data_IF_738637953864
#
_entry.id   IF_738637953864
#
_cell.length_a   1.000
_cell.length_b   1.000
_cell.length_c   1.000
_cell.angle_alpha   90.00
_cell.angle_beta   90.00
_cell.angle_gamma   90.00
#
_symmetry.space_group_name_H-M   'P 1'
#
loop_
_entity.id
_entity.type
_entity.pdbx_description
1 polymer ?
#
# COMPACT_ATOMS: atom_id res chain seq x y z
N UNK A 1 -29.65 -11.15 16.62
CA UNK A 1 -29.56 -12.13 15.33
C UNK A 1 -29.60 -10.95 14.29
N UNK A 2 -30.81 -10.20 14.10
CA UNK A 2 -30.74 -9.29 12.74
C UNK A 2 -30.47 -7.56 13.13
N UNK A 3 -28.96 -7.48 13.90
CA UNK A 3 -28.61 -6.24 14.37
C UNK A 3 -27.66 -6.26 13.60
N UNK A 4 -26.59 -7.59 13.40
CA UNK A 4 -25.39 -7.79 12.84
C UNK A 4 -24.93 -7.06 11.48
N UNK A 5 -26.05 -7.74 10.57
CA UNK A 5 -26.46 -7.09 9.00
C UNK A 5 -26.03 -5.62 8.88
N UNK A 6 -27.44 -5.20 9.63
CA UNK A 6 -27.43 -4.13 9.60
C UNK A 6 -26.78 -2.86 9.83
N UNK A 7 -26.12 -3.22 10.76
CA UNK A 7 -24.59 -2.77 11.39
C UNK A 7 -23.12 -2.74 10.16
N UNK A 8 -23.20 -3.65 9.67
CA UNK A 8 -22.05 -3.66 8.88
C UNK A 8 -22.59 -3.31 7.65
N UNK A 9 -23.83 -3.16 6.81
CA UNK A 9 -23.83 -1.81 5.84
C UNK A 9 -24.14 -0.66 5.99
N UNK A 10 -24.50 -0.26 7.18
CA UNK A 10 -24.57 0.83 7.54
C UNK A 10 -22.92 1.48 7.52
N UNK A 11 -21.79 0.75 8.32
CA UNK A 11 -20.52 0.82 8.54
C UNK A 11 -19.72 1.30 7.37
N UNK A 12 -20.37 0.19 6.29
CA UNK A 12 -19.72 -0.59 4.58
C UNK A 12 -19.76 1.13 4.24
N UNK A 13 -21.06 2.03 4.06
CA UNK A 13 -21.51 2.99 3.72
C UNK A 13 -21.31 4.10 4.37
N UNK A 14 -21.08 4.31 5.48
CA UNK A 14 -20.57 5.52 5.84
C UNK A 14 -18.88 5.39 5.64
N UNK A 15 -18.43 3.88 5.57
CA UNK A 15 -16.79 4.24 5.42
C UNK A 15 -16.40 4.81 3.73
N UNK A 16 -17.62 4.16 3.08
CA UNK A 16 -17.19 4.65 1.35
C UNK A 16 -17.78 6.42 1.10
N UNK A 17 -18.62 6.80 1.67
CA UNK A 17 -18.96 7.88 1.64
C UNK A 17 -17.73 8.82 2.44
N UNK A 18 -17.46 8.34 3.60
CA UNK A 18 -15.67 9.17 4.13
C UNK A 18 -14.80 8.84 3.27
N UNK A 19 -14.53 8.03 2.00
CA UNK A 19 -13.53 8.30 1.50
C UNK A 19 -14.24 8.97 -0.23
N UNK A 20 -15.57 8.46 -0.32
CA UNK A 20 -15.71 9.76 -1.45
C UNK A 20 -15.47 11.04 -0.69
N UNK A 21 -15.44 11.39 0.13
CA UNK A 21 -15.49 12.84 0.64
C UNK A 21 -13.78 13.29 0.58
N UNK A 22 -12.58 12.23 1.45
CA UNK A 22 -11.19 12.02 0.66
C UNK A 22 -11.09 12.72 -1.05
N UNK A 23 -11.83 11.21 -1.36
CA UNK A 23 -11.30 11.65 -3.30
C UNK A 23 -11.82 12.75 -3.50
N UNK A 24 -12.69 13.47 -3.31
CA UNK A 24 -12.97 14.88 -3.39
C UNK A 24 -11.98 15.97 -3.49
N UNK A 25 -10.93 15.89 -2.84
CA UNK A 25 -9.84 16.70 -2.57
C UNK A 25 -8.38 16.73 -3.64
N UNK A 26 -8.36 18.16 -4.12
CA UNK A 26 -7.49 17.94 -5.72
C UNK A 26 -6.48 18.85 -5.20
N UNK A 27 -5.43 18.68 -5.94
CA UNK A 27 -4.27 19.71 -6.05
C UNK A 27 -4.44 21.22 -7.15
N UNK A 28 -4.42 22.11 -6.15
CA UNK A 28 -5.05 23.56 -7.04
C UNK A 28 -6.28 24.31 -6.80
N UNK A 29 -6.86 23.80 -5.07
CA UNK A 29 -7.58 24.33 -4.63
C UNK A 29 -7.62 25.85 -3.87
N UNK A 30 -6.44 26.00 -3.52
CA UNK A 30 -5.98 27.13 -2.95
C UNK A 30 -5.65 28.23 -3.78
N UNK A 31 -5.77 27.92 -4.93
CA UNK A 31 -5.71 29.72 -5.78
C UNK A 31 -6.59 30.70 -5.68
N UNK A 32 -7.59 30.57 -4.90
CA UNK A 32 -8.73 31.70 -5.21
C UNK A 32 -9.43 32.08 -3.32
N UNK A 33 -9.56 32.73 -3.08
CA UNK A 33 -10.77 33.00 -1.46
C UNK A 33 -11.33 32.31 -1.43
N UNK A 34 -12.25 32.36 -2.34
CA UNK A 34 -13.70 31.63 -2.00
C UNK A 34 -13.52 29.78 -1.88
N UNK A 35 -12.36 29.78 -2.02
CA UNK A 35 -12.05 28.23 -2.55
C UNK A 35 -11.39 28.20 -0.65
N UNK A 36 -10.24 28.57 -0.20
CA UNK A 36 -10.10 28.81 1.02
C UNK A 36 -10.97 28.87 2.14
N UNK A 37 -12.30 29.27 1.85
CA UNK A 37 -13.28 29.12 2.98
C UNK A 37 -14.33 28.23 2.76
N UNK A 38 -14.66 27.71 1.55
CA UNK A 38 -15.02 26.20 1.30
C UNK A 38 -13.99 25.04 1.95
N UNK A 39 -13.10 25.24 1.72
CA UNK A 39 -12.21 24.26 1.85
C UNK A 39 -12.34 24.14 3.62
N UNK A 40 -12.20 25.25 4.31
CA UNK A 40 -12.38 25.32 6.30
C UNK A 40 -13.42 24.60 6.46
N UNK A 41 -14.72 25.08 5.76
CA UNK A 41 -15.84 24.40 6.38
C UNK A 41 -16.11 22.73 5.82
N UNK A 42 -15.30 22.42 4.50
CA UNK A 42 -14.98 20.89 4.17
C UNK A 42 -14.49 20.14 4.87
N UNK A 43 -13.04 20.66 5.33
CA UNK A 43 -12.26 20.08 6.03
C UNK A 43 -13.10 19.92 7.87
N UNK A 44 -13.34 20.61 7.92
CA UNK A 44 -14.31 20.58 9.35
C UNK A 44 -15.38 19.88 9.33
N UNK A 45 -16.01 19.87 8.37
CA UNK A 45 -17.17 18.69 7.97
C UNK A 45 -16.36 17.49 8.14
N UNK A 46 -15.54 17.04 7.68
CA UNK A 46 -15.25 15.58 7.00
C UNK A 46 -14.51 15.20 8.11
N UNK A 47 -13.95 16.18 8.97
CA UNK A 47 -13.10 15.75 10.38
C UNK A 47 -14.15 15.55 11.31
N UNK A 48 -15.38 16.10 11.62
CA UNK A 48 -16.23 15.54 12.17
C UNK A 48 -16.83 14.20 12.15
N UNK A 49 -16.95 14.41 10.67
CA UNK A 49 -17.51 12.78 10.97
C UNK A 49 -16.66 11.99 10.37
N UNK A 50 -15.24 12.14 10.29
CA UNK A 50 -14.23 10.66 10.45
C UNK A 50 -14.04 10.55 12.36
N UNK A 51 -14.10 11.66 12.94
CA UNK A 51 -14.26 11.03 14.43
C UNK A 51 -15.54 10.66 14.84
N UNK A 52 -16.31 10.92 14.48
CA UNK A 52 -18.12 10.70 14.81
C UNK A 52 -17.80 8.36 14.35
N UNK A 53 -17.22 8.61 13.07
CA UNK A 53 -16.69 7.14 12.21
C UNK A 53 -16.19 6.29 12.91
N UNK A 54 -14.98 6.84 13.96
CA UNK A 54 -13.63 6.62 14.10
C UNK A 54 -14.46 6.07 15.91
N UNK A 55 -14.90 6.77 16.28
CA UNK A 55 -16.09 6.67 17.70
C UNK A 55 -16.91 5.29 17.72
N UNK A 56 -17.82 5.24 17.19
CA UNK A 56 -18.65 4.43 16.38
C UNK A 56 -17.94 3.07 16.20
N UNK A 57 -16.93 2.77 15.23
CA UNK A 57 -16.08 2.23 15.00
C UNK A 57 -15.13 1.23 15.95
N UNK A 58 -14.62 1.87 17.02
CA UNK A 58 -13.98 1.39 18.56
C UNK A 58 -15.10 0.87 19.52
N UNK A 59 -15.88 1.57 19.28
CA UNK A 59 -17.07 0.47 20.34
C UNK A 59 -18.07 -0.54 19.47
N UNK A 60 -17.73 -0.92 18.36
CA UNK A 60 -18.19 -2.01 17.57
C UNK A 60 -17.06 -3.09 18.31
N UNK A 61 -16.07 -2.97 17.61
CA UNK A 61 -14.56 -4.10 18.37
C UNK A 61 -14.35 -4.00 19.82
N UNK A 62 -14.63 -3.15 20.70
CA UNK A 62 -14.91 -3.04 21.83
C UNK A 62 -16.12 -3.78 22.69
N UNK A 63 -17.34 -4.03 21.74
CA UNK A 63 -18.60 -4.78 22.20
C UNK A 63 -18.16 -6.07 21.81
N UNK A 64 -17.76 -6.11 20.39
CA UNK A 64 -17.22 -7.81 19.93
C UNK A 64 -16.40 -8.31 20.60
N UNK A 65 -15.19 -7.42 21.34
CA UNK A 65 -14.13 -7.75 22.03
C UNK A 65 -14.69 -8.45 23.60
N UNK A 66 -15.79 -7.64 24.18
CA UNK A 66 -16.53 -8.26 25.23
C UNK A 66 -17.62 -9.30 25.12
N UNK A 67 -18.24 -9.61 23.95
CA UNK A 67 -18.98 -10.90 23.52
C UNK A 67 -18.38 -11.79 23.75
N UNK A 68 -16.95 -11.89 22.43
CA UNK A 68 -16.75 -13.10 22.01
C UNK A 68 -15.52 -13.46 22.99
N UNK A 69 -14.68 -12.52 23.74
CA UNK A 69 -13.56 -12.59 23.87
C UNK A 69 -12.31 -12.00 23.23
N UNK A 70 -11.29 -11.84 23.74
CA UNK A 70 -10.41 -11.75 23.06
C UNK A 70 -9.31 -12.64 22.19
N UNK A 71 -9.55 -13.91 22.45
CA UNK A 71 -8.99 -14.82 21.75
C UNK A 71 -9.64 -15.64 20.52
N UNK A 72 -10.87 -15.36 20.36
CA UNK A 72 -11.67 -15.99 19.26
C UNK A 72 -11.88 -15.07 17.99
N UNK A 73 -11.69 -13.70 17.52
CA UNK A 73 -11.19 -13.52 16.41
C UNK A 73 -10.00 -14.05 16.23
N UNK A 74 -8.67 -14.26 16.72
CA UNK A 74 -7.79 -14.64 16.03
C UNK A 74 -7.99 -16.36 14.90
N UNK A 75 -8.97 -16.88 14.90
CA UNK A 75 -9.71 -18.12 14.51
C UNK A 75 -9.74 -18.11 13.06
N UNK A 76 -10.32 -16.87 12.72
CA UNK A 76 -10.31 -16.89 11.23
C UNK A 76 -9.76 -15.54 11.05
N UNK A 77 -9.22 -15.78 9.64
CA UNK A 77 -8.31 -15.01 8.83
C UNK A 77 -9.12 -13.49 9.07
N UNK A 78 -10.51 -13.83 9.02
CA UNK A 78 -11.30 -12.02 8.65
C UNK A 78 -11.48 -11.74 9.60
N UNK A 79 -12.01 -12.34 10.81
CA UNK A 79 -12.34 -11.20 12.08
C UNK A 79 -10.77 -11.12 12.53
N UNK A 80 -9.90 -11.45 12.59
CA UNK A 80 -8.22 -11.30 13.15
C UNK A 80 -8.23 -10.20 12.49
N UNK A 81 -7.97 -9.67 10.68
CA UNK A 81 -7.69 -8.60 9.68
C UNK A 81 -9.19 -7.49 10.77
N UNK A 82 -10.08 -7.60 11.00
CA UNK A 82 -10.62 -6.75 12.13
C UNK A 82 -10.50 -6.19 13.08
N UNK A 83 -10.11 -7.19 13.79
CA UNK A 83 -9.12 -7.21 14.79
C UNK A 83 -8.36 -6.15 14.94
N UNK A 84 -7.47 -6.32 13.78
CA UNK A 84 -5.74 -5.56 13.74
C UNK A 84 -6.33 -4.13 13.34
N UNK A 85 -7.43 -4.29 12.21
CA UNK A 85 -7.86 -2.36 12.16
C UNK A 85 -8.92 -1.64 13.35
N UNK A 86 -9.17 -2.61 13.95
CA UNK A 86 -9.84 -2.14 15.20
C UNK A 86 -8.59 -1.32 16.16
N UNK A 87 -7.41 -2.40 16.24
CA UNK A 87 -6.15 -1.46 17.05
C UNK A 87 -5.30 -0.93 16.39
N UNK A 88 -5.24 -0.87 15.03
CA UNK A 88 -4.51 0.33 14.33
C UNK A 88 -5.77 2.10 14.78
N UNK A 89 -6.80 2.07 15.01
CA UNK A 89 -7.90 3.15 15.15
C UNK A 89 -7.83 3.73 15.97
N UNK A 90 -7.61 1.97 17.26
CA UNK A 90 -7.17 2.89 18.40
C UNK A 90 -6.37 3.88 19.08
N UNK A 91 -5.02 2.46 18.30
CA UNK A 91 -3.83 3.75 18.65
C UNK A 91 -3.91 4.49 17.77
N UNK A 92 -4.17 5.26 16.60
CA UNK A 92 -4.35 6.24 16.02
C UNK A 92 -4.69 7.13 16.79
N UNK A 93 -6.36 7.07 17.40
CA UNK A 93 -7.08 8.15 18.19
C UNK A 93 -6.09 8.26 19.57
N UNK A 94 -5.46 7.14 20.13
CA UNK A 94 -4.55 7.43 20.91
C UNK A 94 -3.54 8.14 21.37
N UNK A 95 -2.62 8.29 19.59
CA UNK A 95 -1.40 9.12 19.19
C UNK A 95 -2.16 10.77 19.44
N UNK A 96 -3.47 10.35 18.73
CA UNK A 96 -3.60 12.50 18.82
C UNK A 96 -3.74 12.91 19.15
N UNK A 97 -4.34 11.76 20.77
CA UNK A 97 -4.97 12.57 22.28
C UNK A 97 -3.39 12.71 22.95
N UNK A 98 -2.28 11.80 22.59
CA UNK A 98 -1.53 11.97 23.29
C UNK A 98 -0.25 13.00 22.83
N UNK A 99 -1.09 13.93 21.94
CA UNK A 99 0.06 14.65 20.77
C UNK A 99 1.09 14.54 20.27
N UNK A 100 0.91 13.13 19.67
CA UNK A 100 1.98 12.28 18.71
C UNK A 100 2.63 11.27 19.61
N UNK A 101 3.73 10.74 19.33
CA UNK A 101 4.88 9.52 19.79
C UNK A 101 5.85 10.67 20.00
N UNK A 102 6.51 10.48 20.97
CA UNK A 102 7.49 11.49 21.94
C UNK A 102 9.22 10.82 21.63
N UNK A 103 9.02 9.82 20.41
CA UNK A 103 10.35 9.56 19.92
C UNK A 103 9.91 9.75 18.38
N UNK A 104 8.92 10.57 17.51
CA UNK A 104 8.77 10.66 16.52
C UNK A 104 8.74 12.40 16.58
N UNK A 105 8.66 13.65 17.61
CA UNK A 105 8.66 14.63 17.31
C UNK A 105 9.60 15.38 16.64
N UNK A 106 11.03 14.49 16.51
CA UNK A 106 11.92 15.14 15.86
C UNK A 106 11.43 14.88 14.47
N UNK A 107 10.61 14.19 13.91
CA UNK A 107 10.39 14.12 12.06
C UNK A 107 9.14 14.74 11.41
N UNK A 108 9.16 15.39 10.73
CA UNK A 108 7.59 15.94 10.05
C UNK A 108 6.89 14.42 9.40
N UNK A 109 7.73 13.26 9.55
CA UNK A 109 7.20 11.85 8.84
C UNK A 109 6.42 11.06 9.95
N UNK A 110 6.26 11.42 10.88
CA UNK A 110 5.95 10.62 12.13
C UNK A 110 4.22 10.69 11.71
N UNK A 111 4.11 11.88 11.70
CA UNK A 111 2.59 12.54 11.51
C UNK A 111 1.76 12.18 10.29
N UNK A 112 2.39 12.51 9.22
CA UNK A 112 2.04 11.89 7.83
C UNK A 112 1.84 10.53 7.56
N UNK A 113 2.57 9.57 8.89
CA UNK A 113 1.93 8.02 8.82
C UNK A 113 1.09 7.84 9.57
N UNK A 114 0.60 8.53 10.53
CA UNK A 114 -0.45 8.17 11.36
C UNK A 114 -1.71 8.85 10.52
N UNK A 115 -1.81 9.85 9.74
CA UNK A 115 -2.61 10.52 8.95
C UNK A 115 -2.88 9.49 7.98
N UNK A 116 -1.94 8.63 7.18
CA UNK A 116 -2.35 7.84 6.06
C UNK A 116 -2.82 6.39 6.63
N UNK A 117 -2.51 6.32 7.80
CA UNK A 117 -3.63 4.94 8.54
C UNK A 117 -5.27 5.50 8.46
N UNK A 118 -5.40 6.20 8.31
CA UNK A 118 -6.85 6.49 7.78
C UNK A 118 -7.37 5.92 6.20
N UNK A 119 -6.34 5.85 5.43
CA UNK A 119 -6.96 5.41 4.11
C UNK A 119 -7.06 3.61 4.30
N UNK A 120 -6.57 2.90 5.41
CA UNK A 120 -6.62 1.66 5.52
C UNK A 120 -8.19 0.96 5.77
N UNK A 121 -8.83 2.11 6.27
CA UNK A 121 -10.05 1.69 6.59
C UNK A 121 -10.93 1.63 5.53
N UNK A 122 -10.41 1.72 4.30
CA UNK A 122 -10.95 1.48 3.08
C UNK A 122 -11.54 0.18 2.76
N UNK A 123 -9.69 -0.63 3.75
CA UNK A 123 -10.14 -2.33 3.50
C UNK A 123 -11.16 -2.87 3.92
N UNK A 124 -11.72 -2.11 4.58
CA UNK A 124 -13.19 -3.05 5.63
C UNK A 124 -14.27 -3.46 4.31
N UNK A 125 -13.87 -2.24 3.20
CA UNK A 125 -14.92 -2.61 2.09
C UNK A 125 -15.19 -4.35 1.23
N UNK A 126 -14.09 -4.63 1.51
CA UNK A 126 -13.79 -5.83 1.44
C UNK A 126 -14.32 -6.72 2.05
N UNK A 127 -14.88 -6.77 3.22
CA UNK A 127 -16.21 -7.28 3.55
C UNK A 127 -17.47 -7.07 2.94
N UNK A 128 -17.65 -6.30 2.63
CA UNK A 128 -18.76 -6.30 2.14
C UNK A 128 -18.97 -6.63 0.49
N UNK A 129 -17.71 -6.87 -0.08
CA UNK A 129 -16.99 -7.06 -1.37
C UNK A 129 -17.01 -8.60 -1.33
N UNK A 130 -17.66 -9.51 -0.45
CA UNK A 130 -17.76 -11.41 -0.18
C UNK A 130 -17.15 -11.27 -1.92
N UNK A 131 -17.93 -11.09 -2.94
CA UNK A 131 -17.72 -11.89 -3.81
C UNK A 131 -16.48 -11.59 -4.82
N UNK A 132 -16.14 -10.29 -4.31
CA UNK A 132 -14.10 -9.80 -4.61
C UNK A 132 -13.41 -11.12 -3.95
N UNK A 133 -13.86 -11.34 -2.84
CA UNK A 133 -12.84 -11.96 -1.76
C UNK A 133 -13.03 -13.52 -2.43
N UNK A 134 -14.04 -13.73 -2.52
CA UNK A 134 -13.96 -15.26 -3.22
C UNK A 134 -12.92 -15.40 -4.54
N UNK A 135 -13.40 -14.35 -5.55
CA UNK A 135 -12.06 -14.29 -6.40
C UNK A 135 -10.92 -14.09 -6.27
N UNK A 136 -10.25 -13.79 -4.99
CA UNK A 136 -9.40 -13.34 -4.64
C UNK A 136 -8.66 -14.45 -3.62
N UNK A 137 -9.32 -15.28 -3.38
CA UNK A 137 -9.24 -16.78 -3.04
C UNK A 137 -8.82 -17.76 -3.66
N UNK A 138 -9.36 -17.64 -4.87
CA UNK A 138 -9.48 -17.97 -6.21
C UNK A 138 -7.94 -18.04 -7.14
N UNK A 139 -7.66 -16.68 -6.94
CA UNK A 139 -6.72 -16.39 -7.44
C UNK A 139 -5.60 -16.91 -6.47
N UNK A 140 -5.32 -16.88 -5.26
CA UNK A 140 -3.99 -17.39 -4.47
C UNK A 140 -4.16 -18.47 -4.41
N UNK A 141 -5.52 -19.40 -4.44
CA UNK A 141 -5.41 -21.13 -4.56
C UNK A 141 -4.62 -21.40 -5.83
N UNK A 142 -5.08 -20.20 -7.03
CA UNK A 142 -4.31 -20.30 -8.58
C UNK A 142 -2.43 -20.42 -8.45
N UNK A 143 -2.33 -19.28 -7.40
CA UNK A 143 -0.91 -18.96 -7.84
C UNK A 143 -0.05 -20.15 -6.92
N UNK A 144 -0.84 -20.71 -5.87
CA UNK A 144 -0.02 -21.74 -5.26
C UNK A 144 0.53 -22.77 -6.88
N UNK A 145 -0.22 -22.78 -7.75
CA UNK A 145 0.52 -24.02 -9.03
C UNK A 145 1.61 -23.06 -9.95
N UNK A 146 1.82 -22.00 -9.36
CA UNK A 146 2.88 -21.02 -10.36
C UNK A 146 3.76 -20.52 -9.10
N UNK A 147 3.78 -21.46 -8.00
CA UNK A 147 5.11 -20.68 -7.01
C UNK A 147 5.99 -21.42 -7.65
N UNK A 148 6.12 -22.51 -8.06
CA UNK A 148 7.65 -23.27 -8.15
C UNK A 148 8.33 -22.32 -9.87
N UNK A 149 7.36 -21.80 -10.68
CA UNK A 149 7.59 -20.88 -11.84
C UNK A 149 8.19 -19.91 -11.29
N UNK A 150 7.40 -19.06 -9.94
CA UNK A 150 7.65 -17.74 -9.21
C UNK A 150 9.19 -17.51 -8.50
N UNK A 151 9.21 -18.80 -8.27
CA UNK A 151 10.88 -18.94 -7.46
C UNK A 151 12.13 -19.46 -8.55
N UNK A 152 11.92 -20.28 -9.26
CA UNK A 152 12.21 -20.15 -10.27
C UNK A 152 13.08 -18.65 -11.24
N UNK A 153 11.86 -18.23 -11.48
CA UNK A 153 12.12 -16.55 -12.24
C UNK A 153 12.57 -15.93 -10.78
N UNK A 154 12.19 -15.47 -9.85
CA UNK A 154 13.46 -15.14 -9.16
C UNK A 154 14.67 -15.18 -8.69
N UNK A 155 14.85 -16.50 -8.68
CA UNK A 155 16.40 -17.14 -8.33
C UNK A 155 17.04 -16.39 -9.81
N UNK A 156 16.42 -16.69 -10.96
CA UNK A 156 17.32 -15.94 -12.33
C UNK A 156 17.31 -14.15 -12.45
N UNK A 157 16.46 -13.84 -11.94
CA UNK A 157 16.47 -12.60 -11.71
C UNK A 157 17.10 -12.01 -10.56
N UNK A 158 17.28 -12.64 -9.44
CA UNK A 158 18.80 -12.30 -8.51
C UNK A 158 20.26 -12.79 -9.18
N UNK A 159 20.17 -13.80 -9.75
CA UNK A 159 21.62 -13.83 -10.96
C UNK A 159 21.69 -12.67 -11.50
N UNK A 160 20.61 -12.45 -12.14
CA UNK A 160 20.85 -10.88 -13.70
C UNK A 160 21.08 -9.95 -12.77
N UNK A 161 20.58 -9.54 -10.93
CA UNK A 161 20.73 -8.60 -10.86
C UNK A 161 22.44 -8.09 -10.58
N UNK A 162 22.82 -9.32 -9.47
CA UNK A 162 24.22 -9.23 -9.08
C UNK A 162 25.47 -9.31 -10.21
N UNK A 163 24.86 -9.92 -11.34
CA UNK A 163 26.14 -9.87 -13.04
C UNK A 163 25.60 -8.66 -13.31
N UNK A 164 24.64 -7.81 -13.57
CA UNK A 164 24.58 -6.57 -14.18
C UNK A 164 25.16 -5.47 -13.18
N UNK A 165 25.41 -5.91 -12.18
CA UNK A 165 25.83 -5.22 -10.96
C UNK A 165 27.82 -5.65 -11.15
N UNK A 166 28.06 -7.01 -11.43
CA UNK A 166 29.34 -6.84 -11.53
C UNK A 166 30.09 -6.47 -12.77
N UNK A 167 29.46 -6.14 -13.97
CA UNK A 167 30.06 -5.98 -15.15
C UNK A 167 29.41 -4.46 -15.32
N UNK A 168 28.82 -3.93 -15.09
CA UNK A 168 28.41 -2.88 -15.30
C UNK A 168 28.51 -1.55 -14.44
N UNK A 169 28.07 -1.99 -13.08
CA UNK A 169 28.63 -1.33 -11.89
C UNK A 169 29.45 -0.14 -11.99
N UNK A 170 30.63 -0.23 -12.29
CA UNK A 170 31.47 0.65 -12.95
C UNK A 170 31.62 2.04 -13.70
N UNK A 171 30.35 1.59 -14.43
CA UNK A 171 30.29 2.65 -16.20
C UNK A 171 30.13 3.80 -15.25
N UNK A 172 29.74 4.23 -14.59
CA UNK A 172 29.39 5.51 -13.71
C UNK A 172 28.67 6.24 -14.64
N UNK A 173 26.85 5.21 -14.71
CA UNK A 173 25.73 5.99 -15.25
C UNK A 173 25.72 7.06 -14.54
N UNK A 174 24.34 8.70 -14.94
CA UNK A 174 24.02 9.55 -14.94
C UNK A 174 23.14 9.20 -14.51
N UNK A 175 22.46 8.60 -15.38
CA UNK A 175 20.49 8.07 -15.29
C UNK A 175 20.66 7.34 -14.34
N UNK A 176 19.34 7.36 -13.31
CA UNK A 176 18.65 6.30 -12.18
C UNK A 176 17.31 6.08 -12.44
N UNK A 177 17.28 4.92 -12.26
CA UNK A 177 18.07 3.51 -11.39
C UNK A 177 19.30 3.04 -12.31
N UNK A 178 20.70 3.09 -11.69
CA UNK A 178 21.90 2.44 -12.55
C UNK A 178 22.52 0.99 -12.23
N UNK A 179 23.50 0.45 -12.00
CA UNK A 179 23.96 -0.47 -11.75
C UNK A 179 25.23 -0.39 -11.17
N UNK A 180 24.91 0.19 -10.21
CA UNK A 180 26.22 1.09 -9.61
C UNK A 180 26.09 0.07 -7.89
N UNK A 181 24.61 0.31 -7.77
CA UNK A 181 23.95 -0.36 -6.32
C UNK A 181 23.04 -2.12 -6.26
N UNK A 182 23.18 -2.59 -5.19
CA UNK A 182 22.29 -4.20 -5.48
C UNK A 182 20.82 -3.41 -5.86
N UNK A 183 20.20 -2.08 -4.95
CA UNK A 183 19.07 -2.15 -5.34
C UNK A 183 18.84 -1.61 -6.86
N UNK A 184 19.66 -0.56 -7.27
CA UNK A 184 19.44 -0.17 -8.59
C UNK A 184 19.44 -1.36 -9.57
N UNK A 185 20.49 -2.19 -9.65
CA UNK A 185 20.31 -3.47 -10.49
C UNK A 185 19.20 -4.08 -10.44
N UNK A 186 18.81 -4.04 -9.21
CA UNK A 186 17.50 -4.94 -8.81
C UNK A 186 16.53 -4.25 -9.29
N UNK A 187 16.15 -2.97 -9.79
CA UNK A 187 15.18 -2.15 -10.18
C UNK A 187 15.19 -2.42 -11.81
N UNK A 188 16.69 -2.00 -12.43
CA UNK A 188 16.76 -2.21 -13.36
C UNK A 188 16.34 -3.79 -14.44
N UNK A 189 16.89 -4.59 -13.37
CA UNK A 189 16.39 -5.54 -13.83
C UNK A 189 15.02 -6.35 -13.95
N UNK A 190 14.61 -5.79 -12.75
CA UNK A 190 13.06 -5.99 -12.67
C UNK A 190 12.24 -4.94 -14.23
N UNK A 191 12.68 -3.87 -14.29
CA UNK A 191 12.27 -2.73 -15.27
C UNK A 191 12.54 -3.91 -17.13
N UNK A 192 13.62 -4.69 -16.88
CA UNK A 192 13.53 -4.96 -17.80
C UNK A 192 12.46 -6.63 -18.11
N UNK A 193 12.23 -7.03 -16.75
CA UNK A 193 11.78 -8.05 -16.80
C UNK A 193 9.56 -7.91 -17.15
N UNK A 194 9.80 -6.57 -16.95
CA UNK A 194 8.26 -6.23 -17.07
C UNK A 194 8.26 -5.30 -18.54
N UNK A 195 9.27 -5.19 -19.70
CA UNK A 195 9.93 -5.17 -20.88
C UNK A 195 9.65 -3.31 -20.74
N UNK A 196 9.54 -2.94 -19.66
CA UNK A 196 8.96 -1.53 -19.32
C UNK A 196 10.71 -0.62 -19.71
N UNK A 197 10.41 0.35 -21.16
CA UNK A 197 11.95 1.29 -21.36
C UNK A 197 13.06 -0.15 -21.17
N UNK A 198 12.85 -1.35 -21.49
CA UNK A 198 14.18 -1.48 -21.57
C UNK A 198 15.16 -0.91 -22.91
N UNK A 199 14.69 -0.96 -23.62
CA UNK A 199 15.41 -0.33 -24.78
C UNK A 199 16.93 0.69 -24.52
N UNK A 200 15.94 1.74 -23.87
CA UNK A 200 16.70 3.17 -23.39
C UNK A 200 17.77 2.87 -22.17
N UNK A 201 17.26 1.86 -21.23
CA UNK A 201 18.49 1.01 -20.56
C UNK A 201 19.46 0.45 -21.04
N UNK A 202 19.32 -0.32 -21.79
CA UNK A 202 20.66 -1.05 -22.74
C UNK A 202 21.00 0.05 -23.67
N UNK A 203 20.29 1.23 -24.40
CA UNK A 203 21.48 1.75 -25.02
C UNK A 203 22.11 2.45 -24.61
N UNK A 204 21.91 2.91 -23.82
CA UNK A 204 22.76 3.79 -22.36
C UNK A 204 23.61 2.79 -21.70
N UNK A 205 23.94 1.36 -21.57
CA UNK A 205 25.08 0.72 -20.82
C UNK A 205 25.52 0.24 -22.23
N UNK A 206 25.06 0.14 -23.65
CA UNK A 206 25.85 -0.61 -24.60
C UNK A 206 26.96 0.89 -25.02
N UNK A 207 26.51 2.27 -25.44
CA UNK A 207 27.12 3.34 -25.49
C UNK A 207 27.98 3.97 -24.26
N UNK A 208 27.73 2.95 -23.24
CA UNK A 208 29.10 3.49 -22.45
C UNK A 208 30.13 2.88 -22.18
N UNK A 209 29.92 1.35 -22.38
CA UNK A 209 30.87 0.14 -22.75
C UNK A 209 31.02 -0.44 -23.83
N UNK A 210 30.16 -1.37 -24.51
CA UNK A 210 30.22 -1.41 -25.73
C UNK A 210 28.98 -2.64 -26.14
N UNK A 211 28.86 -2.67 -27.41
CA UNK A 211 27.77 -3.69 -28.24
C UNK A 211 27.50 -4.92 -27.51
N UNK A 212 28.58 -5.65 -27.01
CA UNK A 212 28.06 -6.79 -26.26
C UNK A 212 27.31 -6.81 -24.91
N UNK A 213 27.33 -5.81 -24.24
CA UNK A 213 25.92 -5.76 -23.52
C UNK A 213 24.68 -6.01 -23.56
N UNK A 214 24.46 -5.87 -24.82
CA UNK A 214 23.44 -6.43 -25.65
C UNK A 214 23.07 -8.20 -24.77
N UNK A 215 23.81 -8.62 -25.32
CA UNK A 215 23.79 -9.86 -25.15
C UNK A 215 23.14 -9.84 -23.78
N UNK A 216 23.31 -9.49 -22.47
CA UNK A 216 23.06 -9.53 -21.50
C UNK A 216 21.56 -9.23 -21.69
N UNK A 217 21.07 -8.70 -21.93
CA UNK A 217 19.57 -7.32 -21.68
C UNK A 217 18.99 -8.44 -22.61
N UNK A 218 19.45 -9.35 -23.91
CA UNK A 218 18.61 -9.80 -25.00
C UNK A 218 18.38 -11.50 -24.08
N UNK A 219 19.58 -11.72 -23.61
CA UNK A 219 19.56 -13.04 -22.63
C UNK A 219 18.60 -13.10 -21.50
N UNK A 220 18.71 -12.02 -21.05
CA UNK A 220 17.66 -11.90 -19.93
C UNK A 220 15.95 -11.41 -20.24
N UNK A 221 15.46 -11.15 -21.43
CA UNK A 221 14.73 -10.91 -21.69
C UNK A 221 14.12 -12.34 -22.74
N UNK A 222 14.94 -13.10 -23.09
CA UNK A 222 14.49 -14.27 -23.08
C UNK A 222 14.21 -15.55 -21.87
N UNK A 223 15.07 -15.45 -21.05
CA UNK A 223 14.81 -16.48 -20.03
C UNK A 223 13.50 -16.01 -19.44
#
# INVERSE_FOLDING_TARGET
MLEHWATSWLMAALSVASVGLLAAEHQGMADQLWWQLVQLVWRAFVLQVNWALSACFLLEVVSRLLVYGPLQPLRSAWDGFELVLGGLAAAEVAMEAAGGIPALRGGMYGLVVVRSLRSLRLLRLFRVLTPLLDIGQVLVSSLGSFAAIAVLILLFWLVFTIMGMSVFGALGLTTRPNFDTFLGSLIITFQVLTLENYQQTLYTVVRASNWGASIFFVAWVLI
#
